data_IF_656128981423
#
_entry.id   IF_656128981423
#
_cell.length_a   1.000
_cell.length_b   1.000
_cell.length_c   1.000
_cell.angle_alpha   90.00
_cell.angle_beta   90.00
_cell.angle_gamma   90.00
#
_symmetry.space_group_name_H-M   'P 1'
#
loop_
_entity.id
_entity.type
_entity.pdbx_description
1 polymer ?
#
# COMPACT_ATOMS: atom_id res chain seq x y z
N UNK A 1 4.05 -36.07 -56.56
CA UNK A 1 3.97 -35.99 -55.00
C UNK A 1 3.25 -35.04 -54.57
N UNK A 2 1.93 -35.34 -54.36
CA UNK A 2 1.34 -34.07 -53.55
C UNK A 2 1.67 -33.43 -52.05
N UNK A 3 1.87 -32.56 -52.07
CA UNK A 3 2.03 -31.56 -50.62
C UNK A 3 0.45 -31.75 -49.89
N UNK A 4 0.90 -32.27 -48.52
CA UNK A 4 -0.29 -32.55 -47.44
C UNK A 4 -0.16 -31.58 -46.85
N UNK A 5 -1.84 -30.33 -47.52
CA UNK A 5 -2.11 -29.48 -47.01
C UNK A 5 -2.57 -29.47 -45.76
N UNK A 6 -1.69 -29.15 -44.66
CA UNK A 6 -2.42 -29.18 -42.96
C UNK A 6 -4.33 -28.80 -43.08
N UNK A 7 -4.95 -29.99 -43.27
CA UNK A 7 -6.68 -29.47 -43.27
C UNK A 7 -6.79 -29.61 -41.40
N UNK A 8 -6.31 -29.30 -40.51
CA UNK A 8 -6.46 -30.20 -38.96
C UNK A 8 -7.47 -29.14 -38.77
N UNK A 9 -7.80 -27.92 -38.96
CA UNK A 9 -8.42 -26.85 -38.50
C UNK A 9 -9.70 -26.36 -38.83
N UNK A 10 -10.72 -27.21 -40.00
CA UNK A 10 -11.56 -27.22 -40.67
C UNK A 10 -13.15 -27.24 -39.52
N UNK A 11 -13.61 -26.33 -39.03
CA UNK A 11 -14.46 -26.67 -38.30
C UNK A 11 -14.65 -25.69 -37.37
N UNK A 12 -16.25 -24.50 -37.21
CA UNK A 12 -15.64 -23.94 -36.62
C UNK A 12 -15.93 -24.05 -35.13
N UNK A 13 -16.81 -25.00 -34.37
CA UNK A 13 -16.71 -25.11 -33.21
C UNK A 13 -15.00 -25.39 -31.95
N UNK A 14 -14.44 -26.18 -33.28
CA UNK A 14 -12.82 -26.38 -32.30
C UNK A 14 -12.02 -25.28 -32.44
N UNK A 15 -11.87 -24.58 -33.81
CA UNK A 15 -11.43 -23.19 -34.24
C UNK A 15 -11.72 -22.42 -32.99
N UNK A 16 -12.64 -22.12 -32.61
CA UNK A 16 -12.81 -21.18 -31.63
C UNK A 16 -12.62 -21.44 -30.23
N UNK A 17 -12.63 -22.67 -30.04
CA UNK A 17 -12.04 -22.89 -28.59
C UNK A 17 -10.70 -22.93 -28.57
N UNK A 18 -10.01 -23.14 -29.54
CA UNK A 18 -8.34 -22.74 -29.47
C UNK A 18 -7.94 -21.08 -29.82
N UNK A 19 -8.62 -20.44 -30.21
CA UNK A 19 -8.79 -18.84 -30.48
C UNK A 19 -8.46 -18.85 -28.82
N UNK A 20 -9.73 -18.67 -28.03
CA UNK A 20 -9.89 -18.27 -27.14
C UNK A 20 -8.81 -19.06 -25.56
N UNK A 21 -8.33 -20.27 -26.12
CA UNK A 21 -7.02 -20.53 -25.41
C UNK A 21 -6.13 -19.78 -25.60
N UNK A 22 -5.34 -19.37 -26.69
CA UNK A 22 -4.54 -18.52 -26.80
C UNK A 22 -4.59 -17.12 -26.75
N UNK A 23 -5.98 -16.64 -26.80
CA UNK A 23 -6.27 -15.35 -26.18
C UNK A 23 -6.02 -15.55 -24.65
N UNK A 24 -6.36 -16.58 -24.04
CA UNK A 24 -6.50 -16.74 -22.22
C UNK A 24 -4.69 -16.54 -21.88
N UNK A 25 -3.86 -17.23 -22.97
CA UNK A 25 -2.21 -17.21 -22.77
C UNK A 25 -2.02 -16.04 -22.90
N UNK A 26 -2.20 -15.29 -23.73
CA UNK A 26 -1.60 -13.83 -24.10
C UNK A 26 -1.97 -13.15 -22.90
N UNK A 27 -3.25 -12.97 -22.72
CA UNK A 27 -4.07 -12.38 -21.58
C UNK A 27 -2.97 -12.74 -19.96
N UNK A 28 -2.89 -13.73 -19.51
CA UNK A 28 -2.49 -14.39 -18.33
C UNK A 28 -0.45 -13.62 -19.07
N UNK A 29 -0.48 -13.83 -19.83
CA UNK A 29 1.21 -14.27 -19.79
C UNK A 29 1.42 -12.17 -19.93
N UNK A 30 0.68 -11.64 -20.09
CA UNK A 30 0.27 -9.85 -19.84
C UNK A 30 0.69 -9.37 -18.54
N UNK A 31 -0.68 -10.39 -17.82
CA UNK A 31 -0.22 -10.28 -16.47
C UNK A 31 0.37 -10.40 -15.84
N UNK A 32 1.00 -11.41 -16.11
CA UNK A 32 2.04 -11.80 -15.28
C UNK A 32 3.42 -10.67 -15.18
N UNK A 33 3.59 -10.13 -16.26
CA UNK A 33 4.41 -8.94 -16.78
C UNK A 33 4.25 -8.35 -15.92
N UNK A 34 3.25 -7.38 -15.73
CA UNK A 34 2.71 -6.77 -14.55
C UNK A 34 2.78 -6.90 -13.01
N UNK A 35 2.73 -7.79 -12.72
CA UNK A 35 2.85 -8.88 -11.16
C UNK A 35 3.49 -9.04 -11.20
N UNK A 36 4.63 -9.24 -11.76
CA UNK A 36 6.54 -9.37 -11.90
C UNK A 36 7.16 -7.93 -11.83
N UNK A 37 6.66 -7.12 -12.09
CA UNK A 37 7.39 -5.59 -12.21
C UNK A 37 7.10 -4.71 -11.14
N UNK A 38 8.87 -4.35 -10.88
CA UNK A 38 9.15 -3.74 -9.88
C UNK A 38 8.08 -2.66 -9.29
N UNK A 39 7.77 -1.85 -9.98
CA UNK A 39 6.36 -1.12 -10.22
C UNK A 39 5.22 -1.50 -9.15
N UNK A 40 4.66 -2.81 -9.33
CA UNK A 40 4.00 -3.26 -8.99
C UNK A 40 3.84 -3.94 -7.76
N UNK A 41 5.19 -4.53 -7.35
CA UNK A 41 6.11 -5.22 -6.35
C UNK A 41 6.17 -4.04 -5.05
N UNK A 42 6.61 -2.95 -5.64
CA UNK A 42 6.38 -1.33 -4.70
C UNK A 42 5.03 -1.81 -4.01
N UNK A 43 4.65 -1.39 -4.80
CA UNK A 43 2.73 -0.78 -4.66
C UNK A 43 2.03 -1.98 -3.66
N UNK A 44 1.97 -2.82 -4.17
CA UNK A 44 1.12 -3.83 -3.57
C UNK A 44 1.95 -5.05 -3.40
N UNK A 45 3.03 -5.20 -2.77
CA UNK A 45 4.00 -6.54 -2.40
C UNK A 45 4.04 -5.97 -0.80
N UNK A 46 4.40 -7.54 -0.15
CA UNK A 46 4.83 -7.51 1.48
C UNK A 46 6.07 -6.43 1.85
N UNK A 47 6.64 -5.47 1.07
CA UNK A 47 7.65 -4.94 1.17
C UNK A 47 7.62 -3.52 0.44
N UNK A 48 5.98 -3.15 0.10
CA UNK A 48 5.33 -2.18 -0.36
C UNK A 48 5.48 -0.83 0.59
N UNK A 49 6.04 0.06 -0.28
CA UNK A 49 6.63 1.52 0.95
C UNK A 49 5.42 2.47 0.75
N UNK A 50 4.17 2.49 0.45
CA UNK A 50 2.89 2.66 0.30
C UNK A 50 2.42 2.18 1.80
N UNK A 51 2.21 0.73 1.41
CA UNK A 51 1.58 0.60 2.84
C UNK A 51 2.25 0.35 4.50
N UNK A 52 3.13 0.25 4.05
CA UNK A 52 4.41 0.77 5.31
C UNK A 52 4.11 1.57 5.33
N UNK A 53 3.91 3.31 4.94
CA UNK A 53 3.92 4.40 5.63
C UNK A 53 2.78 5.06 6.09
N UNK A 54 1.83 3.60 5.07
CA UNK A 54 0.29 3.34 5.94
C UNK A 54 0.22 3.53 6.93
N UNK A 55 0.76 2.31 7.54
CA UNK A 55 0.47 1.27 8.47
C UNK A 55 1.42 2.23 9.62
N UNK A 56 2.31 2.66 9.23
CA UNK A 56 3.54 3.77 10.30
C UNK A 56 2.41 4.48 10.96
N UNK A 57 1.52 5.70 10.06
CA UNK A 57 1.13 6.94 10.18
C UNK A 57 -0.17 6.28 11.22
N UNK A 58 -1.05 4.96 10.62
CA UNK A 58 -2.08 4.54 11.55
C UNK A 58 -1.51 4.40 12.75
N UNK A 59 -0.77 3.62 13.11
CA UNK A 59 0.29 3.12 14.51
C UNK A 59 -0.04 4.20 15.13
N UNK A 60 0.96 5.17 14.95
CA UNK A 60 1.02 6.77 15.60
C UNK A 60 -0.01 6.69 15.94
N UNK A 61 -1.06 7.33 14.52
CA UNK A 61 -2.19 7.91 15.14
C UNK A 61 -3.11 7.18 16.15
N UNK A 62 -3.05 6.37 15.80
CA UNK A 62 -3.90 4.76 17.34
C UNK A 62 -3.28 5.19 18.66
N UNK A 63 -1.61 5.81 18.62
CA UNK A 63 -1.18 5.93 20.05
C UNK A 63 -1.33 6.96 20.78
N UNK A 64 -1.14 7.61 19.42
CA UNK A 64 -1.38 9.18 20.21
C UNK A 64 -2.05 10.45 20.22
N UNK A 65 -3.33 9.49 19.60
CA UNK A 65 -4.12 10.41 18.68
C UNK A 65 -4.52 11.84 18.31
N UNK A 66 -2.92 11.71 17.51
CA UNK A 66 -2.95 12.80 16.23
C UNK A 66 -1.90 12.36 15.38
N UNK A 67 -2.17 12.85 14.03
CA UNK A 67 -1.32 12.74 12.99
C UNK A 67 0.22 12.71 12.94
N UNK A 68 1.17 12.39 12.93
CA UNK A 68 2.58 12.65 12.98
C UNK A 68 3.32 14.07 12.38
N UNK A 69 3.74 14.81 12.52
CA UNK A 69 3.77 16.46 12.35
C UNK A 69 4.78 16.24 10.99
N UNK A 70 5.73 14.72 11.03
CA UNK A 70 6.59 14.77 9.75
C UNK A 70 6.24 13.70 8.93
N UNK A 71 5.27 13.07 9.31
CA UNK A 71 4.89 12.00 8.55
C UNK A 71 5.53 10.64 8.97
N UNK A 72 6.59 10.79 10.12
CA UNK A 72 7.36 9.48 10.70
C UNK A 72 6.75 9.84 12.17
N UNK A 73 7.68 8.82 12.86
CA UNK A 73 7.81 8.12 14.11
C UNK A 73 8.40 9.34 14.85
N UNK A 74 9.49 9.89 14.70
CA UNK A 74 10.48 10.87 14.83
C UNK A 74 10.05 12.01 15.56
N UNK A 75 8.99 12.18 15.23
CA UNK A 75 7.90 13.80 15.59
C UNK A 75 8.41 14.54 16.92
N UNK A 76 8.01 13.02 17.76
CA UNK A 76 7.94 13.49 18.90
C UNK A 76 9.09 13.35 19.77
N UNK A 77 9.45 14.44 20.13
CA UNK A 77 10.95 14.61 21.22
C UNK A 77 9.94 13.72 22.74
N UNK A 78 10.71 12.86 23.02
CA UNK A 78 10.46 12.19 24.55
C UNK A 78 10.68 13.71 25.40
N UNK A 79 11.10 14.74 25.07
CA UNK A 79 11.09 16.13 25.88
C UNK A 79 9.51 16.40 26.38
N UNK A 80 9.25 16.24 27.84
CA UNK A 80 8.03 16.47 28.30
C UNK A 80 7.76 18.07 28.43
N UNK A 81 8.50 18.78 27.24
CA UNK A 81 8.76 20.76 27.48
C UNK A 81 7.48 21.12 26.14
N UNK A 82 7.26 19.95 25.32
CA UNK A 82 6.06 20.05 24.62
C UNK A 82 5.26 20.02 24.84
N UNK A 83 3.88 20.86 24.39
CA UNK A 83 2.62 20.25 24.70
C UNK A 83 1.76 19.56 24.16
N UNK A 84 1.11 18.35 24.57
CA UNK A 84 1.05 17.65 23.08
C UNK A 84 -0.06 17.95 23.40
N UNK A 85 -0.70 17.93 21.39
CA UNK A 85 -1.77 18.30 20.94
C UNK A 85 -3.30 17.85 20.96
N UNK A 86 -3.06 16.61 21.69
CA UNK A 86 -4.15 15.61 21.96
C UNK A 86 -4.48 15.92 23.85
N UNK A 87 -3.91 16.78 24.96
CA UNK A 87 -3.88 17.00 25.97
C UNK A 87 -4.28 18.62 25.92
N UNK A 88 -3.46 19.59 25.25
CA UNK A 88 -3.63 20.88 25.05
C UNK A 88 -4.54 21.56 24.60
N UNK A 89 -5.21 22.13 24.32
CA UNK A 89 -5.94 23.10 23.84
C UNK A 89 -6.26 23.93 23.48
N UNK A 90 -5.05 24.22 22.19
CA UNK A 90 -4.62 25.58 21.56
C UNK A 90 -6.05 26.82 21.73
N UNK A 91 -7.01 26.72 21.45
CA UNK A 91 -7.69 27.48 21.35
C UNK A 91 -8.78 27.87 22.72
N UNK A 92 -8.19 27.06 23.90
CA UNK A 92 -8.83 27.17 24.75
C UNK A 92 -7.66 27.56 25.97
N UNK A 93 -6.83 27.30 25.56
CA UNK A 93 -5.13 27.70 26.77
C UNK A 93 -5.35 26.51 27.60
N UNK A 94 -5.91 25.24 27.74
CA UNK A 94 -6.38 24.72 28.39
C UNK A 94 -6.07 23.04 28.17
N UNK A 95 -5.25 22.26 29.40
CA UNK A 95 -4.96 21.02 29.37
C UNK A 95 -6.21 19.79 30.14
N UNK A 96 -6.54 19.32 29.08
CA UNK A 96 -7.55 17.70 29.81
C UNK A 96 -6.65 17.29 30.94
N UNK A 97 -5.70 17.38 31.28
CA UNK A 97 -4.93 16.57 32.17
C UNK A 97 -3.86 17.73 32.87
N UNK A 98 -3.63 17.48 34.29
CA UNK A 98 -2.92 18.00 35.49
C UNK A 98 -1.54 17.50 34.91
N UNK A 99 -0.33 18.22 34.40
CA UNK A 99 0.59 18.11 34.38
C UNK A 99 1.83 18.77 35.07
N UNK A 100 3.06 18.67 35.79
CA UNK A 100 3.88 19.45 36.92
C UNK A 100 4.22 20.75 35.84
N UNK A 101 4.10 21.77 36.70
CA UNK A 101 4.36 22.85 35.97
C UNK A 101 6.09 23.50 35.78
N UNK A 102 7.06 22.29 36.77
CA UNK A 102 8.15 22.59 36.32
C UNK A 102 8.65 21.47 36.28
N UNK A 103 9.83 21.02 35.66
CA UNK A 103 10.13 19.44 35.30
C UNK A 103 10.87 19.02 36.76
N UNK A 104 10.81 17.27 36.58
CA UNK A 104 10.79 16.57 37.85
C UNK A 104 12.68 16.49 38.07
N UNK A 105 13.16 17.02 38.95
CA UNK A 105 14.75 16.57 39.08
C UNK A 105 15.24 15.77 38.75
#
# INVERSE_FOLDING_TARGET
MGNKHLQTLKGNDGQSALEYILLLMVVVSLSMTVFKSDAFKNFMGPDSVYFETLRKRFEYTYRYGSPPITGTEEGDSNAYSSRHDSYYNSTRGQTRFFTPAEPYP
#
